data_IF_105408368353
#
_entry.id   IF_105408368353
#
_cell.length_a   1.000
_cell.length_b   1.000
_cell.length_c   1.000
_cell.angle_alpha   90.00
_cell.angle_beta   90.00
_cell.angle_gamma   90.00
#
_symmetry.space_group_name_H-M   'P 1'
#
loop_
_entity.id
_entity.type
_entity.pdbx_description
1 polymer ?
#
# COMPACT_ATOMS: atom_id res chain seq x y z
N UNK A 1 36.35 14.65 73.11
CA UNK A 1 36.26 13.10 72.24
C UNK A 1 35.40 13.21 71.03
N UNK A 2 35.77 13.54 70.27
CA UNK A 2 35.05 13.87 68.74
C UNK A 2 35.57 12.21 67.97
N UNK A 3 34.77 11.60 68.11
CA UNK A 3 34.52 10.11 67.33
C UNK A 3 34.02 10.60 65.97
N UNK A 4 35.51 10.47 65.14
CA UNK A 4 35.55 10.68 63.43
C UNK A 4 34.46 9.45 62.43
N UNK A 5 33.56 9.12 62.94
CA UNK A 5 32.71 8.34 61.49
C UNK A 5 33.24 8.45 60.65
N UNK A 6 34.49 7.60 60.38
CA UNK A 6 34.75 7.56 58.60
C UNK A 6 33.96 6.48 57.92
N UNK A 7 33.47 7.25 57.27
CA UNK A 7 32.37 6.62 56.50
C UNK A 7 33.11 6.03 55.44
N UNK A 8 32.94 4.98 55.21
CA UNK A 8 33.21 3.77 54.32
C UNK A 8 33.05 4.55 53.35
N UNK A 9 33.32 4.91 52.46
CA UNK A 9 33.10 5.17 50.80
C UNK A 9 33.30 4.28 50.07
N UNK A 10 32.20 3.11 49.98
CA UNK A 10 32.53 1.74 48.64
C UNK A 10 31.36 3.20 47.43
N UNK A 11 32.23 3.94 46.66
CA UNK A 11 31.84 4.20 45.63
C UNK A 11 32.06 4.23 44.29
N UNK A 12 32.98 2.78 43.83
CA UNK A 12 32.92 2.03 42.80
C UNK A 12 31.81 1.49 42.19
N UNK A 13 31.42 0.51 42.56
CA UNK A 13 30.12 -0.15 41.81
C UNK A 13 28.50 0.33 42.05
N UNK A 14 28.42 1.35 42.82
CA UNK A 14 27.32 1.31 42.99
C UNK A 14 27.22 2.50 42.20
N UNK A 15 28.02 3.45 41.69
CA UNK A 15 27.98 4.44 41.01
C UNK A 15 28.15 4.09 39.22
N UNK A 16 28.93 3.18 39.44
CA UNK A 16 29.20 2.35 37.78
C UNK A 16 27.63 1.80 37.56
N UNK A 17 26.86 1.05 38.44
CA UNK A 17 25.83 0.18 38.23
C UNK A 17 24.64 1.51 38.35
N UNK A 18 24.80 2.96 38.70
CA UNK A 18 24.08 3.89 38.01
C UNK A 18 24.06 4.14 36.91
N UNK A 19 25.33 4.75 36.72
CA UNK A 19 25.63 5.21 35.34
C UNK A 19 25.36 4.02 33.95
N UNK A 20 25.18 2.90 34.17
CA UNK A 20 25.12 1.59 33.31
C UNK A 20 23.45 2.01 33.53
N UNK A 21 22.82 1.63 34.37
CA UNK A 21 21.66 1.86 34.34
C UNK A 21 20.77 3.49 33.53
N UNK A 22 21.61 4.27 33.86
CA UNK A 22 20.84 5.82 33.19
C UNK A 22 21.25 5.78 32.04
N UNK A 23 22.00 5.41 31.51
CA UNK A 23 22.70 5.11 30.10
C UNK A 23 21.83 4.15 29.30
N UNK A 24 21.60 3.06 30.21
CA UNK A 24 20.15 2.28 29.39
C UNK A 24 19.25 2.29 29.60
N UNK A 25 18.41 3.52 30.30
CA UNK A 25 17.37 4.83 30.27
C UNK A 25 17.23 5.58 29.20
N UNK A 26 18.48 5.96 29.11
CA UNK A 26 18.70 7.29 27.72
C UNK A 26 18.86 6.97 26.79
N UNK A 27 19.41 5.69 26.62
CA UNK A 27 19.56 4.97 24.80
C UNK A 27 18.41 4.15 24.55
N UNK A 28 17.44 3.61 25.98
CA UNK A 28 15.94 3.15 25.37
C UNK A 28 15.33 4.54 25.21
N UNK A 29 15.44 5.52 25.69
CA UNK A 29 14.33 6.71 25.13
C UNK A 29 14.89 7.08 23.89
N UNK A 30 15.71 7.04 23.65
CA UNK A 30 16.47 7.77 22.28
C UNK A 30 16.17 6.48 21.20
N UNK A 31 15.78 5.77 21.63
CA UNK A 31 15.56 4.55 20.40
C UNK A 31 13.96 4.46 20.43
N UNK A 32 13.05 5.03 21.61
CA UNK A 32 11.68 5.14 21.43
C UNK A 32 11.29 6.70 20.41
N UNK A 33 11.98 7.48 20.88
CA UNK A 33 11.71 8.58 20.16
C UNK A 33 11.78 8.78 19.04
N UNK A 34 13.06 7.63 18.23
CA UNK A 34 13.81 8.14 16.83
C UNK A 34 12.48 6.90 16.68
N UNK A 35 12.14 5.82 16.87
CA UNK A 35 10.98 4.80 16.54
C UNK A 35 10.16 5.55 16.06
N UNK A 36 9.35 6.62 17.17
CA UNK A 36 8.34 7.13 17.19
C UNK A 36 8.51 8.42 15.71
N UNK A 37 9.06 8.96 16.02
CA UNK A 37 9.50 10.11 14.64
C UNK A 37 9.14 9.23 13.20
N UNK A 38 9.89 8.19 12.97
CA UNK A 38 9.94 7.02 11.93
C UNK A 38 8.70 6.76 11.37
N UNK A 39 8.08 6.12 12.53
CA UNK A 39 6.17 6.11 12.31
C UNK A 39 5.61 7.17 11.96
N UNK A 40 5.33 8.02 12.75
CA UNK A 40 5.28 9.66 12.50
C UNK A 40 5.21 9.87 10.88
N UNK A 41 6.75 9.77 10.43
CA UNK A 41 7.29 10.17 9.01
C UNK A 41 6.30 8.79 8.11
N UNK A 42 5.88 7.98 8.42
CA UNK A 42 5.31 6.65 7.51
C UNK A 42 4.21 7.39 7.27
N UNK A 43 2.94 7.69 8.71
CA UNK A 43 1.52 8.14 8.82
C UNK A 43 1.40 9.09 7.39
N UNK A 44 2.26 10.52 7.78
CA UNK A 44 1.85 11.16 7.06
C UNK A 44 2.50 11.12 5.38
N UNK A 45 3.48 10.54 5.69
CA UNK A 45 3.93 10.16 3.64
C UNK A 45 3.38 8.92 3.19
N UNK A 46 2.26 8.33 3.86
CA UNK A 46 1.52 7.34 3.54
C UNK A 46 0.86 7.30 1.75
N UNK A 47 0.20 8.81 1.64
CA UNK A 47 -0.17 8.80 0.38
C UNK A 47 0.67 9.33 -0.83
N UNK A 48 2.27 9.17 -0.12
CA UNK A 48 3.14 9.59 -1.48
C UNK A 48 4.03 7.88 -1.02
N UNK A 49 3.61 6.39 -0.77
CA UNK A 49 4.03 5.50 -0.69
C UNK A 49 3.56 5.08 -2.62
N UNK A 50 4.62 4.51 -3.21
CA UNK A 50 4.22 4.25 -4.91
C UNK A 50 3.28 3.06 -4.82
N UNK A 51 2.56 3.34 -6.00
CA UNK A 51 1.36 1.43 -6.06
C UNK A 51 1.50 0.81 -5.65
N UNK A 52 2.57 0.31 -6.04
CA UNK A 52 3.33 -1.20 -6.02
C UNK A 52 3.30 -1.83 -4.78
N UNK A 53 3.49 -0.83 -3.93
CA UNK A 53 4.20 -1.29 -2.50
C UNK A 53 3.30 -0.82 -1.99
N UNK A 54 1.82 -0.01 -2.12
CA UNK A 54 0.52 -0.05 -1.42
C UNK A 54 0.00 -1.46 -2.30
N UNK A 55 -0.20 -1.47 -3.10
CA UNK A 55 -0.87 -2.92 -3.73
C UNK A 55 -0.73 -4.33 -3.11
N UNK A 56 0.86 -4.42 -2.86
CA UNK A 56 1.48 -5.40 -1.91
C UNK A 56 1.00 -5.40 -0.13
N UNK A 57 1.14 -4.06 0.04
CA UNK A 57 0.61 -4.33 1.74
C UNK A 57 -1.32 -3.92 1.50
N UNK A 58 -1.85 -4.11 0.52
CA UNK A 58 -3.25 -4.47 0.62
C UNK A 58 -3.44 -5.94 0.34
N UNK A 59 -2.60 -7.29 0.34
CA UNK A 59 -2.64 -8.45 -0.35
C UNK A 59 -3.00 -8.72 1.34
N UNK A 60 -3.78 -10.09 1.02
CA UNK A 60 -4.32 -10.78 2.13
C UNK A 60 -2.53 -11.25 3.19
N UNK A 61 -1.52 -11.43 2.45
CA UNK A 61 -0.36 -11.53 3.29
C UNK A 61 0.29 -10.16 3.71
N UNK A 62 0.54 -9.40 2.49
CA UNK A 62 0.87 -8.21 3.37
C UNK A 62 -0.02 -7.47 4.84
N UNK A 63 -1.27 -7.21 4.15
CA UNK A 63 -1.97 -7.23 5.85
C UNK A 63 -1.35 -8.41 7.09
N UNK A 64 -1.38 -9.66 6.77
CA UNK A 64 -0.72 -10.64 7.84
C UNK A 64 0.85 -9.96 8.46
N UNK A 65 1.22 -9.83 7.68
CA UNK A 65 2.76 -9.22 7.98
C UNK A 65 2.24 -8.03 8.70
N UNK A 66 1.86 -6.67 8.03
CA UNK A 66 1.74 -5.36 9.01
C UNK A 66 0.72 -5.92 10.54
N UNK A 67 0.19 -6.63 10.02
CA UNK A 67 -0.24 -7.16 12.02
C UNK A 67 0.38 -8.21 13.16
N UNK A 68 1.28 -8.61 12.25
CA UNK A 68 2.64 -9.60 13.19
C UNK A 68 3.74 -8.15 13.17
N UNK A 69 3.76 -7.21 12.59
CA UNK A 69 4.83 -6.07 12.69
C UNK A 69 3.89 -5.48 13.68
N UNK A 70 2.71 -4.69 13.82
CA UNK A 70 2.15 -3.93 14.91
C UNK A 70 1.87 -4.98 16.23
N UNK A 71 2.09 -5.92 16.28
CA UNK A 71 2.47 -6.68 17.30
C UNK A 71 3.75 -6.98 17.94
N UNK A 72 4.85 -7.17 16.98
CA UNK A 72 6.27 -6.92 17.48
C UNK A 72 6.57 -5.22 18.15
N UNK A 73 5.79 -4.17 17.38
CA UNK A 73 6.08 -2.99 17.91
C UNK A 73 5.14 -3.21 19.12
N UNK A 74 3.81 -3.38 19.44
CA UNK A 74 3.10 -3.20 20.93
C UNK A 74 4.55 -4.10 21.99
N UNK A 75 4.81 -5.63 21.16
CA UNK A 75 5.58 -5.98 22.28
C UNK A 75 6.92 -5.17 22.98
N UNK A 76 7.36 -4.86 22.25
CA UNK A 76 8.76 -3.63 22.23
C UNK A 76 8.91 -2.46 22.92
N UNK A 77 7.96 -1.76 22.36
CA UNK A 77 8.18 0.10 22.62
C UNK A 77 6.78 0.34 22.81
N UNK A 78 6.05 -0.65 23.37
CA UNK A 78 4.68 -0.77 24.20
C UNK A 78 3.35 0.33 23.82
N UNK A 79 2.36 0.43 24.21
CA UNK A 79 1.01 0.78 23.65
C UNK A 79 0.80 1.94 23.03
N UNK A 80 1.71 3.10 23.42
CA UNK A 80 2.11 4.37 22.54
C UNK A 80 2.30 4.11 21.12
N UNK A 81 3.87 3.58 21.28
CA UNK A 81 3.76 3.55 19.45
C UNK A 81 2.87 2.92 19.18
N UNK A 82 3.13 2.35 19.21
CA UNK A 82 1.65 0.87 18.71
C UNK A 82 0.18 1.40 18.40
N UNK A 83 -0.05 2.22 18.91
CA UNK A 83 -1.11 3.02 18.73
C UNK A 83 -0.91 4.08 17.50
N UNK A 84 0.32 4.54 17.51
CA UNK A 84 0.95 5.58 16.58
C UNK A 84 1.16 4.45 15.17
N UNK A 85 1.40 3.57 15.49
CA UNK A 85 1.91 1.96 14.11
C UNK A 85 0.28 1.75 13.40
N UNK A 86 -0.39 1.75 14.46
CA UNK A 86 -1.57 1.23 14.20
C UNK A 86 -2.89 2.09 13.22
N UNK A 87 -2.50 3.77 13.51
CA UNK A 87 -2.90 4.57 12.75
C UNK A 87 -2.63 4.76 10.85
N UNK A 88 -1.03 4.66 11.21
CA UNK A 88 -0.51 4.87 10.08
C UNK A 88 -0.85 3.60 8.92
N UNK A 89 -0.98 2.33 9.47
CA UNK A 89 -1.20 0.91 8.94
C UNK A 89 -2.89 1.56 8.42
N UNK A 90 -3.88 2.44 8.92
CA UNK A 90 -5.16 1.80 9.09
C UNK A 90 -5.58 3.86 7.30
N UNK A 91 -4.51 4.58 7.46
CA UNK A 91 -4.06 4.98 6.55
C UNK A 91 -3.43 4.51 5.45
N UNK A 92 -2.75 3.67 5.38
CA UNK A 92 -2.16 3.10 4.51
C UNK A 92 -2.96 2.19 3.45
N UNK A 93 -4.24 1.84 4.36
CA UNK A 93 -5.26 0.84 4.23
C UNK A 93 -6.29 1.73 3.32
N UNK A 94 -6.71 3.24 3.99
CA UNK A 94 -7.42 3.81 3.27
C UNK A 94 -7.56 4.24 1.59
N UNK A 95 -5.73 4.47 1.94
CA UNK A 95 -5.15 4.83 0.18
C UNK A 95 -4.81 3.91 -0.48
N UNK A 96 -5.66 2.70 -0.57
CA UNK A 96 -5.05 1.33 -1.39
C UNK A 96 -5.72 1.61 -3.00
N UNK A 97 -5.32 1.37 -3.61
CA UNK A 97 -5.31 1.35 -5.16
C UNK A 97 -6.83 0.73 -5.38
N UNK A 98 -7.43 0.78 -6.17
CA UNK A 98 -8.58 -0.04 -6.61
C UNK A 98 -8.16 -1.30 -7.65
N UNK A 99 -7.20 -0.80 -8.38
CA UNK A 99 -6.83 -1.78 -9.23
C UNK A 99 -5.46 -2.00 -8.84
N UNK A 100 -5.14 -3.64 -9.89
CA UNK A 100 -3.72 -4.07 -9.37
C UNK A 100 -2.89 -2.65 -10.30
N UNK A 101 -1.81 -2.53 -9.98
CA UNK A 101 -1.00 -1.31 -10.72
C UNK A 101 -0.20 -2.52 -11.75
N UNK A 102 -0.61 -2.62 -12.82
CA UNK A 102 -0.03 -2.97 -13.65
C UNK A 102 0.93 -2.39 -14.23
N UNK A 103 2.61 -2.87 -14.60
CA UNK A 103 3.61 -2.36 -14.70
C UNK A 103 3.43 -1.05 -15.45
N UNK A 104 3.41 0.13 -15.57
CA UNK A 104 3.75 1.47 -15.91
C UNK A 104 4.00 1.60 -17.32
N UNK A 105 3.80 0.43 -18.29
CA UNK A 105 3.54 0.48 -19.67
C UNK A 105 1.41 0.26 -19.92
N UNK A 106 0.49 -0.42 -19.06
CA UNK A 106 -0.63 -0.24 -19.02
C UNK A 106 -1.42 1.30 -18.88
N UNK A 107 -0.87 1.93 -17.71
CA UNK A 107 -1.89 2.75 -17.04
C UNK A 107 -2.00 4.19 -18.39
N UNK A 108 -1.36 4.14 -19.27
CA UNK A 108 -1.51 5.01 -20.28
C UNK A 108 -3.08 4.52 -20.97
N UNK A 109 -2.81 2.95 -20.97
CA UNK A 109 -4.05 2.94 -22.06
C UNK A 109 -5.28 2.94 -21.15
N UNK A 110 -5.42 2.46 -19.62
CA UNK A 110 -6.28 2.30 -18.94
C UNK A 110 -7.80 3.24 -18.59
N UNK A 111 -7.56 4.25 -19.06
CA UNK A 111 -7.99 5.92 -18.72
C UNK A 111 -8.94 5.68 -20.14
N UNK A 112 -8.46 4.70 -21.38
CA UNK A 112 -9.40 4.98 -22.56
C UNK A 112 -10.00 3.41 -22.35
N UNK A 113 -11.08 2.86 -21.44
CA UNK A 113 -11.68 1.69 -21.30
C UNK A 113 -12.13 1.24 -22.34
N UNK A 114 -12.68 1.67 -23.49
CA UNK A 114 -13.43 0.97 -24.94
C UNK A 114 -12.14 0.77 -25.62
N UNK A 115 -10.47 0.94 -25.33
CA UNK A 115 -10.16 0.44 -26.48
C UNK A 115 -9.33 -1.06 -26.27
N UNK A 116 -9.28 -1.51 -26.59
CA UNK A 116 -8.57 -3.36 -26.72
C UNK A 116 -7.66 -2.77 -27.39
N UNK A 117 -6.66 -2.82 -27.17
CA UNK A 117 -5.18 -2.93 -27.37
C UNK A 117 -4.35 -4.50 -27.54
N UNK A 118 -4.27 -4.92 -28.85
CA UNK A 118 -4.03 -6.21 -28.74
C UNK A 118 -2.66 -6.37 -29.52
N UNK A 119 -1.48 -6.61 -28.84
CA UNK A 119 -0.74 -6.86 -29.93
C UNK A 119 -0.78 -7.52 -30.83
N UNK A 120 -0.52 -7.49 -31.89
CA UNK A 120 -0.48 -8.22 -33.61
C UNK A 120 0.23 -9.64 -33.19
N UNK A 121 -0.52 -10.49 -34.14
CA UNK A 121 -0.31 -12.03 -33.94
C UNK A 121 0.91 -11.99 -35.05
N UNK A 122 1.72 -12.92 -35.16
CA UNK A 122 2.74 -13.26 -36.81
C UNK A 122 1.45 -13.65 -37.65
N UNK A 123 0.34 -13.77 -37.37
CA UNK A 123 -0.86 -14.13 -38.79
C UNK A 123 -1.15 -12.81 -39.10
N UNK A 124 -0.72 -12.35 -40.51
CA UNK A 124 -0.98 -11.00 -41.60
C UNK A 124 -2.51 -11.56 -41.95
N UNK A 125 -3.20 -10.64 -41.47
CA UNK A 125 -5.05 -10.77 -42.14
C UNK A 125 -5.25 -10.95 -43.54
N UNK A 126 -5.51 -11.39 -44.48
CA UNK A 126 -5.53 -11.39 -45.70
C UNK A 126 -5.72 -9.77 -46.37
N UNK A 127 -6.31 -9.11 -45.71
CA UNK A 127 -6.26 -7.35 -46.47
C UNK A 127 -4.89 -6.73 -46.25
N UNK A 128 -3.87 -7.39 -45.51
CA UNK A 128 -3.03 -7.09 -44.92
C UNK A 128 -1.41 -7.39 -45.62
N UNK A 129 -2.14 -8.55 -46.22
CA UNK A 129 -1.00 -9.32 -47.56
C UNK A 129 -1.28 -8.80 -48.64
N UNK A 130 -2.32 -8.23 -49.07
CA UNK A 130 -2.82 -7.96 -50.35
C UNK A 130 -2.09 -6.16 -50.25
N UNK A 131 -2.26 -5.54 -48.95
CA UNK A 131 -1.83 -4.25 -49.40
C UNK A 131 -0.35 -4.40 -49.02
N UNK A 132 0.22 -5.19 -48.67
CA UNK A 132 2.06 -5.25 -48.04
C UNK A 132 2.01 -4.47 -46.78
N UNK A 133 1.00 -4.26 -45.92
CA UNK A 133 1.43 -3.36 -44.82
C UNK A 133 2.12 -4.17 -43.28
N UNK A 134 2.43 -3.88 -42.71
CA UNK A 134 3.25 -3.97 -41.60
C UNK A 134 2.97 -3.48 -40.17
N UNK A 135 1.30 -3.76 -39.63
CA UNK A 135 0.50 -2.80 -38.17
C UNK A 135 1.73 -3.46 -37.74
N UNK A 136 2.35 -2.47 -36.62
CA UNK A 136 2.55 -2.67 -35.16
C UNK A 136 1.79 -3.25 -33.82
N UNK A 137 0.59 -2.53 -34.29
CA UNK A 137 -0.59 -2.36 -33.28
C UNK A 137 -1.87 -2.01 -33.90
N UNK A 138 -2.37 -3.20 -33.23
CA UNK A 138 -4.49 -3.07 -33.05
C UNK A 138 -4.53 -2.60 -32.47
N UNK A 139 -5.76 -1.23 -32.86
CA UNK A 139 -6.60 -0.87 -32.00
C UNK A 139 -7.97 -1.11 -32.25
N UNK A 140 -8.34 -1.93 -31.22
CA UNK A 140 -9.74 -1.95 -30.90
C UNK A 140 -10.73 -1.09 -30.86
N UNK A 141 -11.31 -0.47 -31.45
CA UNK A 141 -12.58 0.78 -30.32
C UNK A 141 -13.55 -0.28 -30.28
N UNK A 142 -14.36 -0.34 -29.24
CA UNK A 142 -15.69 -1.02 -28.96
C UNK A 142 -16.64 0.16 -29.01
N UNK A 143 -16.98 0.16 -29.89
CA UNK A 143 -18.30 1.16 -30.07
C UNK A 143 -19.76 0.52 -29.85
N UNK A 144 -20.00 0.99 -28.35
CA UNK A 144 -21.63 -0.06 -28.15
C UNK A 144 -22.79 0.69 -28.90
N UNK A 145 -22.96 -0.13 -30.25
CA UNK A 145 -24.66 0.78 -30.13
C UNK A 145 -25.47 -0.29 -29.59
N UNK A 146 -26.80 0.50 -28.99
CA UNK A 146 -28.11 0.25 -29.04
C UNK A 146 -28.33 -0.78 -30.20
N UNK A 147 -28.94 -1.46 -29.79
CA UNK A 147 -30.10 -1.76 -30.85
C UNK A 147 -31.21 -1.19 -30.87
N UNK A 148 -31.23 -0.91 -32.75
CA UNK A 148 -32.53 -0.08 -32.84
C UNK A 148 -33.74 -0.38 -32.65
N UNK A 149 -34.25 -0.17 -31.89
CA UNK A 149 -35.98 0.01 -31.14
C UNK A 149 -36.66 -0.10 -32.75
N UNK A 150 -37.01 -0.98 -33.04
CA UNK A 150 -38.03 -0.89 -34.26
C UNK A 150 -39.50 -0.22 -33.49
N UNK A 151 -39.64 1.08 -33.59
CA UNK A 151 -41.17 1.60 -33.24
C UNK A 151 -41.99 1.06 -33.90
N UNK A 152 -42.47 -0.45 -34.10
CA UNK A 152 -43.52 -1.12 -34.97
C UNK A 152 -44.82 -0.76 -33.54
N UNK A 153 -45.50 0.38 -33.14
CA UNK A 153 -46.63 0.84 -33.23
C UNK A 153 -47.59 0.13 -34.18
N UNK A 154 -47.80 -1.24 -34.18
CA UNK A 154 -48.87 -2.03 -34.74
C UNK A 154 -49.75 -2.61 -33.70
N UNK A 155 -50.85 -1.54 -33.48
CA UNK A 155 -52.20 -2.13 -32.71
C UNK A 155 -52.98 -3.12 -33.68
N UNK A 156 -53.09 -4.10 -33.13
CA UNK A 156 -54.24 -4.99 -33.52
C UNK A 156 -54.42 -5.78 -32.11
N UNK A 157 -55.05 -6.00 -31.86
CA UNK A 157 -55.58 -6.59 -30.78
C UNK A 157 -56.04 -8.28 -31.00
N UNK A 158 -56.05 -9.42 -30.34
CA UNK A 158 -57.00 -10.39 -30.39
C UNK A 158 -56.97 -10.84 -28.33
N UNK A 159 -57.78 -11.32 -28.29
CA UNK A 159 -58.24 -11.97 -26.58
C UNK A 159 -58.42 -13.52 -27.15
N UNK A 160 -58.60 -14.00 -26.20
CA UNK A 160 -59.20 -15.44 -26.16
C UNK A 160 -57.87 -16.32 -26.88
N UNK A 161 -57.52 -17.52 -26.20
CA UNK A 161 -58.36 -18.44 -25.47
C UNK A 161 -57.19 -19.01 -24.51
#
# INVERSE_FOLDING_TARGET
MAESASSKIMVGGAKFQQAVLDWTKQSNHLYLTVLSAVIFMWAVYAEKLPEVWRWQLSTTIGRLLLLLLLYVVHMLAGWVPALLFAIAIGLTWANRPLYKPIAVKEQLEAFQSNIKVTDVETKKWFVEKVLKENPQRIIQDRVFTSAVQDDNASGSGRTSR
#
